data_IF_680711874496
#
_entry.id   IF_680711874496
#
_cell.length_a   1.000
_cell.length_b   1.000
_cell.length_c   1.000
_cell.angle_alpha   90.00
_cell.angle_beta   90.00
_cell.angle_gamma   90.00
#
_symmetry.space_group_name_H-M   'P 1'
#
loop_
_entity.id
_entity.type
_entity.pdbx_description
1 polymer ?
#
# COMPACT_ATOMS: atom_id res chain seq x y z
N UNK A 1 19.72 -72.89 -34.23
CA UNK A 1 18.72 -72.10 -33.58
C UNK A 1 19.70 -70.94 -33.37
N UNK A 2 18.71 -69.77 -33.78
CA UNK A 2 19.20 -68.17 -33.65
C UNK A 2 18.72 -67.56 -32.60
N UNK A 3 19.50 -67.19 -31.60
CA UNK A 3 18.78 -66.56 -30.36
C UNK A 3 18.74 -64.87 -31.18
N UNK A 4 17.39 -64.61 -30.96
CA UNK A 4 16.94 -63.43 -31.38
C UNK A 4 16.98 -62.62 -29.71
N UNK A 5 18.02 -61.63 -29.63
CA UNK A 5 18.70 -60.74 -28.65
C UNK A 5 17.58 -59.50 -28.95
N UNK A 6 16.46 -59.41 -27.82
CA UNK A 6 14.79 -58.60 -27.64
C UNK A 6 16.00 -57.06 -26.75
N UNK A 7 16.68 -56.29 -27.60
CA UNK A 7 16.78 -55.35 -26.83
C UNK A 7 16.09 -54.17 -26.40
N UNK A 8 15.59 -54.53 -25.14
CA UNK A 8 14.65 -53.53 -24.48
C UNK A 8 15.14 -51.81 -23.72
N UNK A 9 15.23 -51.01 -24.70
CA UNK A 9 15.10 -49.48 -24.27
C UNK A 9 14.83 -49.11 -23.52
N UNK A 10 15.28 -48.67 -22.58
CA UNK A 10 14.86 -47.92 -21.16
C UNK A 10 14.97 -46.51 -21.86
N UNK A 11 13.72 -46.02 -22.06
CA UNK A 11 13.66 -44.50 -22.60
C UNK A 11 13.09 -43.83 -20.78
N UNK A 12 14.37 -42.79 -20.75
CA UNK A 12 14.70 -42.60 -19.32
C UNK A 12 13.06 -41.47 -19.75
N UNK A 13 12.26 -41.90 -18.30
CA UNK A 13 11.20 -41.06 -17.81
C UNK A 13 11.60 -39.59 -17.71
N UNK A 14 11.65 -38.33 -18.48
CA UNK A 14 12.02 -37.15 -18.51
C UNK A 14 10.98 -36.43 -16.91
N UNK A 15 11.21 -36.70 -15.96
CA UNK A 15 10.43 -36.26 -14.31
C UNK A 15 10.20 -34.73 -14.94
N UNK A 16 9.01 -34.20 -15.50
CA UNK A 16 8.54 -32.77 -15.17
C UNK A 16 8.53 -32.40 -14.45
N UNK A 17 9.38 -31.56 -13.80
CA UNK A 17 9.31 -30.11 -12.70
C UNK A 17 7.74 -30.28 -12.92
N UNK A 18 7.01 -30.11 -11.86
CA UNK A 18 5.57 -29.19 -11.61
C UNK A 18 5.71 -27.76 -11.73
N UNK A 19 5.07 -26.84 -12.24
CA UNK A 19 5.13 -25.65 -12.72
C UNK A 19 4.77 -25.09 -11.22
N UNK A 20 5.53 -24.20 -10.56
CA UNK A 20 5.47 -23.54 -9.46
C UNK A 20 3.85 -23.11 -8.78
N UNK A 21 3.07 -23.11 -8.41
CA UNK A 21 2.04 -22.75 -8.23
C UNK A 21 2.28 -21.10 -7.43
N UNK A 22 2.02 -20.16 -8.07
CA UNK A 22 2.27 -19.07 -7.72
C UNK A 22 1.26 -18.01 -6.48
N UNK A 23 0.58 -17.69 -6.11
CA UNK A 23 -0.18 -16.43 -5.15
C UNK A 23 -0.10 -14.95 -5.32
N UNK A 24 -0.54 -14.43 -6.03
CA UNK A 24 -0.19 -12.99 -6.33
C UNK A 24 -1.63 -12.05 -5.44
N UNK A 25 -1.01 -11.07 -4.72
CA UNK A 25 -2.07 -10.21 -4.38
C UNK A 25 -2.89 -9.35 -4.72
N UNK A 26 -2.84 -8.47 -5.95
CA UNK A 26 -3.09 -7.61 -6.95
C UNK A 26 -3.32 -7.54 -7.53
N UNK A 27 -4.13 -7.21 -8.49
CA UNK A 27 -4.21 -7.74 -10.18
C UNK A 27 -2.74 -7.10 -11.02
N UNK A 28 -2.52 -5.76 -10.46
CA UNK A 28 -1.60 -5.10 -11.47
C UNK A 28 -0.09 -6.34 -11.48
N UNK A 29 -0.09 -6.60 -9.74
CA UNK A 29 1.01 -7.61 -10.02
C UNK A 29 1.14 -8.87 -10.79
N UNK A 30 -0.51 -9.55 -10.26
CA UNK A 30 -0.66 -10.78 -11.25
C UNK A 30 -0.09 -10.15 -12.25
N UNK A 31 -0.89 -9.47 -13.11
CA UNK A 31 -0.31 -9.46 -14.86
C UNK A 31 1.01 -9.71 -14.57
N UNK A 32 2.31 -8.75 -14.09
CA UNK A 32 3.39 -8.55 -14.29
C UNK A 32 3.99 -10.65 -14.17
N UNK A 33 3.66 -10.84 -13.26
CA UNK A 33 3.39 -12.66 -12.48
C UNK A 33 2.89 -12.87 -13.97
N UNK A 34 2.03 -13.03 -14.26
CA UNK A 34 1.49 -13.60 -15.54
C UNK A 34 2.28 -13.37 -16.86
N UNK A 35 3.25 -12.32 -16.70
CA UNK A 35 3.89 -11.55 -18.38
C UNK A 35 5.03 -12.72 -18.08
N UNK A 36 5.83 -12.83 -17.10
CA UNK A 36 7.01 -13.49 -16.58
C UNK A 36 6.63 -14.82 -16.85
N UNK A 37 5.00 -15.92 -16.10
CA UNK A 37 5.01 -16.92 -16.39
C UNK A 37 4.41 -17.58 -17.66
N UNK A 38 4.25 -16.92 -18.70
CA UNK A 38 3.38 -16.78 -20.55
C UNK A 38 4.20 -17.74 -20.93
N UNK A 39 3.21 -18.93 -21.34
CA UNK A 39 4.00 -20.17 -22.26
C UNK A 39 4.18 -21.36 -21.64
N UNK A 40 4.48 -20.76 -19.50
CA UNK A 40 4.58 -21.86 -18.35
C UNK A 40 3.29 -22.40 -17.38
N UNK A 41 2.88 -21.17 -17.56
CA UNK A 41 1.71 -21.37 -15.98
C UNK A 41 1.31 -20.34 -15.83
N UNK A 42 0.38 -20.02 -14.74
CA UNK A 42 -0.85 -19.16 -14.61
C UNK A 42 -0.74 -18.57 -13.20
N UNK A 43 -0.66 -17.73 -12.46
CA UNK A 43 -0.71 -17.58 -11.40
C UNK A 43 -1.96 -17.07 -10.39
N UNK A 44 -2.66 -17.48 -9.33
CA UNK A 44 -3.62 -17.18 -8.59
C UNK A 44 -3.50 -15.87 -7.78
N UNK A 45 -4.95 -15.09 -8.58
CA UNK A 45 -5.18 -13.74 -7.67
C UNK A 45 -5.94 -13.94 -6.19
N UNK A 46 -4.99 -13.42 -5.15
CA UNK A 46 -5.59 -13.38 -3.54
C UNK A 46 -6.71 -12.23 -3.53
N UNK A 47 -6.77 -10.93 -4.28
CA UNK A 47 -7.39 -10.19 -3.84
C UNK A 47 -8.39 -9.79 -5.17
N UNK A 48 -9.87 -10.00 -5.47
CA UNK A 48 -10.07 -9.77 -7.15
C UNK A 48 -9.91 -8.85 -7.33
N UNK A 49 -10.32 -8.40 -8.67
CA UNK A 49 -10.26 -7.06 -9.34
C UNK A 49 -11.51 -6.51 -9.20
N UNK A 50 -11.16 -5.19 -8.66
CA UNK A 50 -12.31 -4.38 -8.35
C UNK A 50 -12.49 -3.88 -6.76
N UNK A 51 -11.37 -5.32 -6.04
CA UNK A 51 -11.57 -5.09 -4.72
C UNK A 51 -10.23 -4.14 -3.94
N UNK A 52 -10.60 -3.62 -3.16
CA UNK A 52 -9.63 -2.45 -2.29
C UNK A 52 -8.65 -3.30 -1.95
N UNK A 53 -8.02 -2.77 -2.22
CA UNK A 53 -6.14 -3.92 -1.11
C UNK A 53 -6.44 -3.42 0.46
N UNK A 54 -6.63 -2.20 0.89
CA UNK A 54 -6.15 -1.75 1.97
C UNK A 54 -7.43 -2.33 2.74
N UNK A 55 -8.38 -2.94 2.80
CA UNK A 55 -9.37 -3.53 3.23
C UNK A 55 -10.25 -4.62 2.87
N UNK A 56 -9.61 -5.53 2.51
CA UNK A 56 -10.30 -6.68 2.09
C UNK A 56 -10.40 -8.02 2.92
N UNK A 57 -11.52 -9.17 3.41
CA UNK A 57 -12.03 -9.80 3.79
C UNK A 57 -11.37 -10.76 2.77
N UNK A 58 -10.36 -12.09 3.22
CA UNK A 58 -10.19 -13.19 2.12
C UNK A 58 -11.35 -14.22 2.23
N UNK A 59 -11.82 -14.72 1.35
CA UNK A 59 -12.27 -15.60 0.82
C UNK A 59 -11.93 -17.09 1.20
N UNK A 60 -12.26 -18.58 1.17
CA UNK A 60 -12.30 -19.68 1.51
C UNK A 60 -11.57 -19.90 0.48
N UNK A 61 -11.75 -19.69 -0.83
CA UNK A 61 -10.74 -19.76 -1.94
C UNK A 61 -9.78 -19.12 -2.01
N UNK A 62 -9.82 -18.23 -2.38
CA UNK A 62 -8.50 -17.33 -1.59
C UNK A 62 -7.49 -17.70 -0.87
N UNK A 63 -7.89 -18.17 0.18
CA UNK A 63 -6.92 -18.87 1.08
C UNK A 63 -6.61 -19.68 0.79
N UNK A 64 -7.26 -20.54 0.05
CA UNK A 64 -6.87 -22.32 -0.21
C UNK A 64 -5.56 -21.78 -1.94
N UNK A 65 -5.28 -20.89 -2.51
CA UNK A 65 -4.44 -20.62 -3.62
C UNK A 65 -3.52 -20.16 -2.76
N UNK A 66 -3.67 -19.60 -1.57
CA UNK A 66 -2.27 -19.21 -0.44
C UNK A 66 -2.05 -20.44 -0.07
N UNK A 67 -2.69 -21.32 0.47
CA UNK A 67 -1.93 -22.21 1.01
C UNK A 67 -1.20 -23.48 0.44
N UNK A 68 -1.59 -23.13 -1.07
CA UNK A 68 -1.20 -23.92 -2.16
C UNK A 68 0.49 -23.62 -2.63
N UNK A 69 0.54 -22.13 -2.26
CA UNK A 69 1.68 -21.82 -3.13
C UNK A 69 2.89 -22.50 -2.90
N UNK A 70 3.62 -22.15 -3.86
CA UNK A 70 5.00 -22.52 -3.48
C UNK A 70 5.82 -20.62 -3.67
N UNK A 71 5.26 -19.92 -4.37
CA UNK A 71 5.53 -18.58 -3.84
C UNK A 71 4.57 -17.19 -4.13
N UNK A 72 4.36 -16.95 -3.20
CA UNK A 72 3.90 -15.74 -2.38
C UNK A 72 4.51 -14.10 -3.15
N UNK A 73 3.75 -13.91 -4.24
CA UNK A 73 4.10 -12.03 -4.57
C UNK A 73 3.61 -11.39 -4.43
N UNK A 74 3.69 -10.20 -3.70
CA UNK A 74 2.90 -9.37 -2.75
C UNK A 74 3.61 -8.14 -3.14
N UNK A 75 3.36 -6.73 -3.16
CA UNK A 75 4.37 -5.81 -2.87
C UNK A 75 4.66 -5.48 -1.51
N UNK A 76 3.71 -6.15 -0.22
CA UNK A 76 4.00 -5.43 0.71
C UNK A 76 3.68 -4.91 2.27
N UNK A 77 4.04 -5.40 3.45
CA UNK A 77 2.95 -4.80 4.06
C UNK A 77 2.54 -3.68 4.43
N UNK A 78 2.97 -2.81 3.61
CA UNK A 78 2.62 -1.07 3.48
C UNK A 78 1.27 -1.11 2.81
N UNK A 79 0.76 -2.16 1.89
CA UNK A 79 0.00 -2.13 0.89
C UNK A 79 -1.29 -2.93 1.63
N UNK A 80 -0.83 -4.13 1.87
CA UNK A 80 -2.02 -4.62 2.61
C UNK A 80 -1.39 -5.52 4.07
N UNK A 81 -0.99 -5.08 4.97
CA UNK A 81 -0.70 -5.39 6.39
C UNK A 81 -1.49 -6.29 6.94
N UNK A 82 -2.94 -6.59 6.72
CA UNK A 82 -4.01 -7.63 6.85
C UNK A 82 -3.52 -9.33 6.45
N UNK A 83 -2.67 -9.29 5.18
CA UNK A 83 -2.10 -10.18 4.79
C UNK A 83 -0.76 -10.94 5.06
N UNK A 84 -0.04 -10.10 5.65
CA UNK A 84 1.26 -10.67 6.54
C UNK A 84 1.10 -11.74 7.37
N UNK A 85 0.03 -11.99 8.20
CA UNK A 85 -0.59 -13.09 9.35
C UNK A 85 -1.00 -14.47 8.21
N UNK A 86 -1.89 -14.13 7.19
CA UNK A 86 -2.34 -15.44 6.54
C UNK A 86 -0.91 -15.51 5.67
N UNK A 87 -0.02 -14.95 5.02
CA UNK A 87 0.75 -15.29 4.26
C UNK A 87 1.45 -16.25 5.26
N UNK A 88 2.20 -15.78 6.67
CA UNK A 88 2.87 -16.49 7.17
C UNK A 88 2.18 -18.06 7.85
N UNK A 89 0.79 -17.84 8.02
CA UNK A 89 -0.17 -19.04 8.65
C UNK A 89 -0.33 -19.87 7.51
N UNK A 90 -0.97 -19.67 6.52
CA UNK A 90 -1.13 -20.67 5.69
C UNK A 90 -0.21 -21.18 4.42
N UNK A 91 1.24 -20.20 4.21
CA UNK A 91 2.32 -20.68 2.85
C UNK A 91 3.67 -20.43 3.65
N UNK A 92 3.58 -21.49 5.23
CA UNK A 92 4.58 -21.30 5.72
C UNK A 92 5.91 -21.71 4.41
N UNK A 93 6.01 -22.30 3.99
CA UNK A 93 6.75 -22.90 3.42
C UNK A 93 6.72 -22.26 1.97
N UNK A 94 6.36 -21.95 1.19
CA UNK A 94 6.48 -20.35 -0.16
C UNK A 94 7.35 -19.56 0.45
N UNK A 95 8.40 -19.46 -0.78
CA UNK A 95 8.96 -18.57 -1.12
C UNK A 95 8.64 -17.28 -1.05
N UNK A 96 8.56 -16.01 -0.20
CA UNK A 96 7.94 -14.95 -0.40
C UNK A 96 8.32 -14.08 -0.68
N UNK A 97 8.23 -13.40 -1.89
CA UNK A 97 8.24 -11.88 -2.62
C UNK A 97 7.61 -10.59 -2.07
N UNK A 98 8.43 -10.01 -1.24
CA UNK A 98 7.39 -8.46 -0.89
C UNK A 98 8.34 -7.58 -2.14
N UNK A 99 7.66 -7.01 -3.14
CA UNK A 99 8.09 -6.20 -4.30
C UNK A 99 8.54 -5.40 -3.64
N UNK A 100 8.24 -4.67 -2.62
CA UNK A 100 8.55 -3.43 -1.69
C UNK A 100 10.31 -3.72 -1.37
N UNK A 101 10.64 -4.53 -1.17
CA UNK A 101 11.96 -5.61 -0.56
C UNK A 101 13.14 -5.49 -2.06
N UNK A 102 12.16 -5.73 -2.71
CA UNK A 102 13.02 -5.84 -3.91
C UNK A 102 14.33 -5.03 -4.53
N UNK A 103 15.48 -5.78 -4.71
CA UNK A 103 16.68 -4.75 -4.74
C UNK A 103 16.35 -3.88 -6.29
N UNK A 104 16.56 -2.39 -6.26
CA UNK A 104 16.63 -1.86 -7.30
C UNK A 104 15.51 -1.09 -7.48
N UNK A 105 14.40 -1.16 -6.14
CA UNK A 105 13.21 -0.70 -6.04
C UNK A 105 12.96 0.93 -5.67
N UNK A 106 12.44 1.80 -6.12
CA UNK A 106 12.74 3.25 -6.08
C UNK A 106 11.27 3.14 -5.33
N UNK A 107 11.84 3.81 -4.11
CA UNK A 107 10.59 4.40 -2.50
C UNK A 107 10.47 5.59 -2.99
N UNK A 108 9.33 5.92 -3.03
CA UNK A 108 8.59 7.52 -2.01
C UNK A 108 8.03 7.34 -1.02
N UNK A 109 8.28 8.54 -0.16
CA UNK A 109 7.24 8.74 1.05
C UNK A 109 5.97 9.13 0.88
N UNK A 110 5.50 8.78 1.45
CA UNK A 110 3.75 9.94 1.94
C UNK A 110 4.24 11.16 1.32
N UNK A 111 3.01 11.81 1.03
CA UNK A 111 2.86 12.96 0.30
C UNK A 111 2.29 13.60 1.98
N UNK A 112 3.11 14.59 2.79
CA UNK A 112 2.28 14.92 4.25
C UNK A 112 1.35 16.69 3.51
N UNK A 113 -0.06 16.51 4.64
CA UNK A 113 -0.80 17.90 4.30
C UNK A 113 -1.68 17.40 3.87
N UNK A 114 -2.97 18.55 3.82
CA UNK A 114 -3.95 18.27 3.01
C UNK A 114 -4.01 19.09 1.26
N UNK A 115 -2.78 19.73 0.94
CA UNK A 115 -2.36 20.21 -0.22
C UNK A 115 -0.49 19.59 -0.52
N UNK A 116 -0.48 19.03 -1.63
CA UNK A 116 0.82 19.13 -1.87
C UNK A 116 1.80 20.01 -2.35
N UNK A 117 1.14 21.39 -2.27
CA UNK A 117 2.16 22.11 -2.77
C UNK A 117 3.25 23.42 -2.07
N UNK A 118 3.80 22.49 -1.05
CA UNK A 118 4.69 23.24 0.12
C UNK A 118 5.71 21.94 0.16
N UNK A 119 6.11 21.51 0.10
CA UNK A 119 7.29 20.39 -0.34
C UNK A 119 8.54 21.24 -0.66
N UNK A 120 9.04 21.76 0.01
CA UNK A 120 10.12 23.06 -0.94
C UNK A 120 10.86 23.68 0.56
N UNK A 121 10.48 23.38 1.92
CA UNK A 121 11.68 24.07 2.73
C UNK A 121 12.36 22.64 3.69
N UNK A 122 13.47 22.51 2.72
CA UNK A 122 14.61 21.68 2.91
C UNK A 122 15.16 22.29 4.48
N UNK A 123 14.63 21.85 5.22
CA UNK A 123 14.77 22.75 6.73
C UNK A 123 16.38 21.94 7.00
N UNK A 124 17.58 21.94 6.27
CA UNK A 124 18.61 21.59 6.42
C UNK A 124 19.04 22.57 8.01
N UNK A 125 19.42 21.79 8.53
CA UNK A 125 19.50 21.84 10.26
C UNK A 125 21.30 21.84 10.09
N UNK A 126 21.60 23.44 9.90
CA UNK A 126 22.81 23.74 10.08
C UNK A 126 23.45 23.29 11.59
N UNK A 127 24.36 22.21 11.73
CA UNK A 127 24.81 21.93 12.83
C UNK A 127 25.70 23.71 12.88
N UNK A 128 25.16 24.54 13.55
CA UNK A 128 26.03 25.58 14.35
C UNK A 128 27.14 25.09 15.28
N UNK A 129 28.34 24.88 14.97
CA UNK A 129 29.01 24.47 15.97
C UNK A 129 29.33 25.54 16.79
N UNK A 130 28.61 25.84 17.92
CA UNK A 130 29.21 26.71 19.14
C UNK A 130 30.56 26.32 19.98
N UNK A 131 31.69 27.01 19.48
CA UNK A 131 32.96 26.86 20.47
C UNK A 131 32.20 27.35 22.06
N UNK A 132 32.68 27.01 22.57
CA UNK A 132 32.72 26.64 24.24
C UNK A 132 33.92 27.76 24.37
N UNK A 133 34.24 28.98 24.23
CA UNK A 133 34.87 29.72 24.73
C UNK A 133 34.84 29.11 26.69
N UNK A 134 35.71 29.03 26.98
CA UNK A 134 36.15 28.27 28.55
C UNK A 134 36.45 30.51 28.90
N UNK A 135 35.48 30.51 29.87
CA UNK A 135 35.55 31.89 31.39
C UNK A 135 35.26 30.78 32.48
N UNK A 136 36.18 30.92 33.56
CA UNK A 136 36.36 30.87 34.74
C UNK A 136 35.39 31.91 35.85
N UNK A 137 34.25 31.46 36.77
CA UNK A 137 33.82 31.69 37.58
C UNK A 137 34.23 31.20 38.93
N UNK A 138 34.75 31.62 39.73
CA UNK A 138 35.14 31.14 41.05
C UNK A 138 33.71 31.39 41.68
N UNK A 139 33.92 30.79 42.74
CA UNK A 139 33.06 30.54 44.13
C UNK A 139 31.52 31.14 45.06
N UNK A 140 30.76 31.07 45.24
CA UNK A 140 30.33 31.31 46.44
C UNK A 140 29.51 29.95 47.27
N UNK A 141 30.25 30.26 48.92
CA UNK A 141 29.71 29.02 49.77
C UNK A 141 27.86 28.90 49.87
N UNK A 142 27.53 27.71 50.48
CA UNK A 142 27.16 27.38 51.50
C UNK A 142 25.61 28.44 51.85
N UNK A 143 24.61 27.19 51.84
CA UNK A 143 23.35 27.33 53.00
C UNK A 143 22.76 26.19 53.30
N UNK A 144 22.84 25.23 54.65
CA UNK A 144 22.14 24.47 55.03
C UNK A 144 21.04 24.78 55.84
N UNK A 145 19.90 23.86 55.95
CA UNK A 145 19.18 24.34 56.68
C UNK A 145 17.92 22.68 56.21
N UNK A 146 18.54 22.17 57.67
CA UNK A 146 17.46 21.48 58.73
C UNK A 146 16.47 20.72 58.93
N UNK A 147 16.52 19.68 59.41
CA UNK A 147 15.53 18.28 59.46
C UNK A 147 14.34 19.19 60.17
N UNK A 148 13.16 18.42 59.80
CA UNK A 148 12.53 18.38 61.40
C UNK A 148 11.06 17.28 61.09
N UNK A 149 11.34 16.51 61.38
CA UNK A 149 10.31 14.84 61.86
C UNK A 149 9.15 15.71 62.17
N UNK A 150 8.14 15.20 61.24
CA UNK A 150 6.70 14.85 62.51
C UNK A 150 6.50 13.23 62.00
N UNK A 151 6.55 12.64 63.75
CA UNK A 151 5.43 11.29 63.93
C UNK A 151 4.62 11.37 63.69
N UNK A 152 3.70 10.09 63.53
CA UNK A 152 2.97 9.16 63.66
C UNK A 152 1.44 9.99 64.26
N UNK A 153 0.26 9.11 63.64
CA UNK A 153 -0.82 8.75 64.86
C UNK A 153 -1.56 7.49 63.55
N UNK A 154 -1.49 6.32 64.40
CA UNK A 154 -2.30 4.98 64.94
C UNK A 154 -3.56 5.02 64.21
N UNK A 155 -3.33 3.51 64.71
CA UNK A 155 -5.29 2.59 64.51
C UNK A 155 -6.46 3.09 64.52
N UNK A 156 -6.98 2.57 63.65
CA UNK A 156 -8.40 2.01 63.92
C UNK A 156 -8.57 1.07 63.40
N UNK A 157 -9.36 -0.54 64.07
CA UNK A 157 -9.50 -1.78 63.49
C UNK A 157 -11.28 -1.44 63.85
N UNK A 158 -12.07 -2.08 62.91
CA UNK A 158 -13.47 -1.77 63.27
C UNK A 158 -14.17 -3.57 62.90
N UNK A 159 -14.67 -4.18 63.50
CA UNK A 159 -15.14 -5.84 63.32
C UNK A 159 -16.16 -5.96 63.01
N UNK A 160 -16.57 -6.99 62.17
CA UNK A 160 -16.98 -7.57 61.35
C UNK A 160 -19.06 -7.53 62.13
N UNK A 161 -19.78 -7.48 61.55
CA UNK A 161 -21.25 -7.90 62.09
C UNK A 161 -21.88 -8.34 60.60
N UNK A 162 -22.11 -9.77 60.73
CA UNK A 162 -23.12 -10.59 59.82
C UNK A 162 -24.22 -9.79 60.20
N UNK A 163 -25.16 -9.97 58.77
CA UNK A 163 -26.55 -9.87 58.89
C UNK A 163 -27.12 -10.47 57.47
N UNK A 164 -27.95 -11.60 57.45
CA UNK A 164 -28.59 -12.40 56.64
C UNK A 164 -30.32 -11.79 56.31
N UNK A 165 -30.63 -11.78 54.90
CA UNK A 165 -31.67 -11.79 54.56
C UNK A 165 -32.73 -11.31 54.19
N UNK A 166 -33.32 -10.77 53.41
CA UNK A 166 -34.88 -10.62 53.19
C UNK A 166 -34.92 -10.20 51.53
N UNK A 167 -35.97 -10.74 50.92
CA UNK A 167 -36.62 -11.15 49.78
C UNK A 167 -36.95 -9.70 49.12
N UNK A 168 -36.94 -9.60 47.85
CA UNK A 168 -38.18 -9.34 46.65
C UNK A 168 -38.29 -8.02 46.48
N UNK A 169 -37.71 -7.21 45.84
CA UNK A 169 -38.68 -6.05 44.94
C UNK A 169 -38.23 -6.11 43.76
N UNK A 170 -38.98 -6.44 42.81
CA UNK A 170 -38.90 -5.29 41.53
C UNK A 170 -39.03 -4.17 41.44
N UNK A 171 -37.83 -3.25 40.79
CA UNK A 171 -38.10 -1.79 40.27
C UNK A 171 -38.28 -2.07 38.91
N UNK A 172 -38.85 -1.43 37.76
CA UNK A 172 -38.41 -0.04 36.97
C UNK A 172 -37.40 0.12 36.37
N UNK A 173 -37.76 0.21 34.99
CA UNK A 173 -37.02 1.03 33.98
C UNK A 173 -36.60 2.42 34.73
N UNK A 174 -35.39 2.69 34.73
CA UNK A 174 -34.75 4.12 34.41
C UNK A 174 -33.42 4.15 33.65
N UNK A 175 -33.38 4.67 32.42
CA UNK A 175 -32.44 5.21 31.88
C UNK A 175 -31.23 5.73 32.09
N UNK A 176 -29.91 4.99 31.86
CA UNK A 176 -28.97 5.34 32.18
C UNK A 176 -28.03 5.62 30.62
N UNK A 177 -28.53 6.69 30.70
CA UNK A 177 -27.26 7.80 29.18
C UNK A 177 -26.03 7.41 29.61
N UNK A 178 -25.95 6.93 28.28
CA UNK A 178 -23.79 7.66 28.03
C UNK A 178 -22.89 6.87 28.69
N UNK A 179 -22.61 5.97 28.16
CA UNK A 179 -21.14 5.43 28.37
C UNK A 179 -20.03 6.06 26.80
N UNK A 180 -19.45 6.72 26.97
CA UNK A 180 -18.48 7.37 26.19
C UNK A 180 -17.77 6.52 25.42
N UNK A 181 -18.14 5.98 24.01
CA UNK A 181 -17.76 4.96 23.17
C UNK A 181 -16.44 5.96 23.07
N UNK A 182 -15.23 5.49 23.60
CA UNK A 182 -14.28 6.09 23.28
C UNK A 182 -13.68 5.09 21.82
N UNK A 183 -13.97 5.97 21.26
CA UNK A 183 -13.56 5.26 19.63
C UNK A 183 -12.25 4.51 19.60
N UNK A 184 -11.64 3.73 19.36
CA UNK A 184 -10.40 3.61 19.58
C UNK A 184 -10.01 4.34 17.70
N UNK A 185 -9.22 5.11 17.57
CA UNK A 185 -8.97 5.86 16.49
C UNK A 185 -7.61 4.05 16.28
N UNK A 186 -8.07 3.71 14.98
CA UNK A 186 -7.46 2.53 14.78
C UNK A 186 -5.75 3.33 14.09
N UNK A 187 -5.10 3.23 14.85
CA UNK A 187 -3.72 3.87 14.44
C UNK A 187 -3.41 2.72 13.41
N UNK A 188 -3.39 3.69 12.25
CA UNK A 188 -3.20 2.84 11.30
C UNK A 188 -1.26 2.96 11.05
N UNK A 189 -1.02 1.30 11.38
CA UNK A 189 0.95 1.22 11.31
C UNK A 189 0.88 1.47 9.43
N UNK A 190 1.17 2.62 9.53
CA UNK A 190 1.84 3.03 8.25
C UNK A 190 3.39 2.62 8.47
N UNK A 191 3.15 1.98 7.71
CA UNK A 191 4.65 0.57 7.54
C UNK A 191 5.70 2.08 6.85
N UNK A 192 6.55 2.03 7.50
CA UNK A 192 8.11 2.76 7.41
C UNK A 192 8.28 4.15 7.00
N UNK A 193 7.20 4.74 6.56
CA UNK A 193 6.49 6.04 6.11
C UNK A 193 6.86 6.15 4.99
N UNK A 194 6.76 4.83 3.77
CA UNK A 194 6.80 4.93 2.30
C UNK A 194 5.33 4.66 1.76
N UNK A 195 5.70 5.06 0.85
CA UNK A 195 4.17 4.88 -0.19
C UNK A 195 4.17 3.49 -1.18
N UNK A 196 3.34 2.81 -0.72
CA UNK A 196 2.94 1.11 -1.03
C UNK A 196 2.62 1.53 -2.49
N UNK A 197 2.26 2.12 -3.26
CA UNK A 197 1.86 2.17 -4.53
C UNK A 197 2.69 2.22 -5.73
N UNK A 198 3.83 1.28 -5.49
CA UNK A 198 4.92 1.17 -6.21
C UNK A 198 4.81 0.80 -7.78
N UNK A 199 3.38 0.12 -7.66
CA UNK A 199 3.73 -0.58 -9.54
C UNK A 199 3.14 0.12 -10.34
N UNK A 200 2.24 1.93 -10.20
CA UNK A 200 2.39 2.82 -11.07
C UNK A 200 3.27 3.23 -11.79
N UNK A 201 4.78 2.94 -11.27
CA UNK A 201 5.53 3.47 -11.47
C UNK A 201 6.29 2.15 -12.99
N UNK A 202 6.49 2.13 -14.39
CA UNK A 202 6.79 1.43 -14.80
C UNK A 202 7.93 0.98 -14.80
N UNK A 203 9.18 1.53 -14.25
CA UNK A 203 10.31 1.44 -14.11
C UNK A 203 10.30 0.39 -12.50
N UNK A 204 9.41 1.11 -12.39
CA UNK A 204 9.46 -0.14 -10.55
C UNK A 204 8.64 -1.65 -10.97
N UNK A 205 7.70 -1.73 -11.73
CA UNK A 205 7.47 -2.69 -12.83
C UNK A 205 8.71 -3.87 -13.02
N UNK A 206 9.41 -2.72 -14.01
CA UNK A 206 10.53 -3.61 -14.93
C UNK A 206 11.30 -4.38 -14.03
N UNK A 207 11.99 -3.47 -12.86
CA UNK A 207 12.85 -4.17 -11.20
C UNK A 207 11.93 -5.09 -11.06
N UNK A 208 10.21 -5.22 -11.02
CA UNK A 208 9.61 -6.41 -10.45
C UNK A 208 9.90 -7.57 -11.17
N UNK A 209 9.65 -7.48 -12.46
CA UNK A 209 9.78 -8.32 -13.52
C UNK A 209 10.70 -9.27 -13.58
N UNK A 210 11.90 -8.87 -12.79
CA UNK A 210 13.29 -9.38 -13.03
C UNK A 210 13.53 -10.02 -11.93
N UNK A 211 13.21 -9.48 -10.50
CA UNK A 211 13.29 -9.70 -9.69
C UNK A 211 11.63 -11.35 -9.31
N UNK A 212 10.90 -11.40 -9.96
CA UNK A 212 9.99 -12.37 -10.43
C UNK A 212 10.39 -13.36 -10.81
N UNK A 213 11.29 -13.58 -12.44
CA UNK A 213 12.06 -13.95 -12.73
C UNK A 213 12.89 -15.14 -12.38
N UNK A 214 13.51 -14.03 -11.59
CA UNK A 214 14.44 -14.66 -10.93
C UNK A 214 14.00 -15.86 -9.54
N UNK A 215 12.96 -15.65 -8.90
CA UNK A 215 12.52 -16.59 -7.97
C UNK A 215 11.34 -17.27 -8.42
N UNK A 216 10.94 -17.10 -9.22
CA UNK A 216 10.70 -18.33 -10.62
C UNK A 216 11.75 -19.16 -10.65
N UNK A 217 12.33 -18.63 -11.46
CA UNK A 217 13.93 -19.66 -11.88
C UNK A 217 14.89 -20.12 -11.23
N UNK A 218 14.49 -20.29 -9.01
CA UNK A 218 15.25 -20.61 -8.24
C UNK A 218 14.02 -21.85 -8.22
N UNK A 219 13.13 -21.67 -8.46
CA UNK A 219 12.08 -22.71 -7.94
C UNK A 219 11.71 -23.64 -8.91
N UNK A 220 11.75 -23.05 -10.18
CA UNK A 220 11.94 -24.20 -11.36
C UNK A 220 13.09 -23.63 -12.68
N UNK A 221 14.38 -24.08 -12.07
CA UNK A 221 15.04 -24.46 -13.12
C UNK A 221 15.29 -24.76 -14.84
N UNK A 222 14.06 -25.98 -14.91
CA UNK A 222 14.14 -26.30 -16.15
C UNK A 222 13.08 -24.97 -17.21
N UNK A 223 12.28 -24.29 -16.59
CA UNK A 223 11.69 -23.10 -17.33
C UNK A 223 12.16 -22.11 -16.83
N UNK A 224 13.65 -21.44 -16.31
CA UNK A 224 14.35 -20.80 -15.64
C UNK A 224 14.45 -19.68 -17.36
N UNK A 225 15.10 -20.10 -18.13
CA UNK A 225 15.41 -19.48 -19.90
C UNK A 225 14.13 -18.66 -20.09
N UNK A 226 12.95 -19.17 -19.73
CA UNK A 226 11.42 -18.68 -20.53
C UNK A 226 11.48 -17.91 -19.55
N UNK A 227 11.05 -17.76 -18.41
CA UNK A 227 10.72 -16.88 -17.26
C UNK A 227 11.74 -15.81 -17.36
N UNK A 228 13.26 -15.76 -17.69
CA UNK A 228 13.93 -14.60 -17.52
C UNK A 228 13.90 -13.56 -18.76
N UNK A 229 13.42 -14.87 -20.41
CA UNK A 229 13.60 -14.35 -21.38
C UNK A 229 12.23 -13.40 -21.52
N UNK A 230 11.06 -14.12 -20.72
CA UNK A 230 9.89 -13.24 -20.62
C UNK A 230 9.65 -11.90 -20.02
N UNK A 231 10.83 -11.78 -18.42
CA UNK A 231 10.79 -10.90 -18.22
C UNK A 231 11.38 -10.00 -19.43
N UNK A 232 12.39 -10.12 -19.82
CA UNK A 232 13.40 -9.00 -20.29
C UNK A 232 12.47 -8.34 -21.93
N UNK A 233 11.89 -9.32 -22.41
CA UNK A 233 11.11 -8.67 -23.45
C UNK A 233 9.67 -7.69 -22.59
N UNK A 234 9.33 -8.16 -21.26
CA UNK A 234 8.30 -7.48 -20.73
C UNK A 234 8.77 -5.96 -20.28
N UNK A 235 10.17 -6.41 -19.74
CA UNK A 235 10.72 -4.69 -19.61
C UNK A 235 10.88 -3.67 -20.64
N UNK A 236 11.65 -4.36 -21.78
CA UNK A 236 11.51 -3.97 -23.20
C UNK A 236 10.23 -3.10 -23.67
N UNK A 237 9.17 -3.56 -23.87
CA UNK A 237 7.76 -3.27 -23.67
C UNK A 237 7.53 -1.89 -22.70
N UNK A 238 7.88 -2.50 -21.34
CA UNK A 238 7.70 -1.30 -20.35
C UNK A 238 8.79 0.05 -20.99
N UNK A 239 9.64 0.03 -21.29
CA UNK A 239 10.39 1.13 -21.58
C UNK A 239 9.52 1.88 -22.87
N UNK A 240 9.61 0.95 -23.61
CA UNK A 240 8.55 1.42 -25.03
C UNK A 240 7.12 2.72 -24.82
N UNK A 241 6.34 1.68 -23.25
CA UNK A 241 5.20 2.01 -22.98
C UNK A 241 5.83 3.53 -22.30
N UNK A 242 7.00 3.70 -21.48
CA UNK A 242 6.88 5.09 -20.96
C UNK A 242 7.70 6.11 -21.90
N UNK A 243 8.11 5.73 -22.59
CA UNK A 243 8.53 6.64 -23.65
C UNK A 243 7.37 7.46 -24.61
N UNK A 244 5.89 6.82 -24.72
CA UNK A 244 4.60 6.84 -25.65
C UNK A 244 3.99 7.63 -24.36
N UNK A 245 3.92 7.57 -22.96
CA UNK A 245 3.36 7.89 -22.29
C UNK A 245 3.67 9.41 -22.18
N UNK A 246 5.13 9.32 -22.40
CA UNK A 246 5.66 10.78 -21.66
C UNK A 246 5.74 11.66 -22.88
N UNK A 247 5.25 11.50 -23.94
CA UNK A 247 4.85 12.01 -25.01
C UNK A 247 3.37 12.60 -24.52
N UNK A 248 2.46 11.70 -24.32
CA UNK A 248 1.13 11.52 -24.46
C UNK A 248 0.85 13.02 -23.30
N UNK A 249 1.75 12.86 -22.03
CA UNK A 249 1.17 13.45 -21.20
C UNK A 249 1.87 15.10 -21.02
N UNK A 250 3.09 14.94 -22.12
CA UNK A 250 3.60 16.45 -22.43
C UNK A 250 3.05 17.76 -21.90
N UNK A 251 1.85 18.10 -22.29
CA UNK A 251 0.58 18.68 -22.42
C UNK A 251 0.14 18.91 -21.07
N UNK A 252 0.10 17.89 -20.20
CA UNK A 252 -0.87 17.69 -18.80
C UNK A 252 0.62 18.57 -17.46
N UNK A 253 1.64 18.90 -18.24
CA UNK A 253 2.45 18.80 -16.81
C UNK A 253 2.13 20.30 -16.62
N UNK A 254 2.64 20.60 -15.23
CA UNK A 254 1.89 21.60 -14.40
C UNK A 254 0.58 22.43 -14.35
N UNK A 255 -0.34 21.18 -15.14
CA UNK A 255 -1.95 21.24 -14.91
C UNK A 255 -2.30 21.09 -13.47
N UNK A 256 -3.14 21.67 -12.29
CA UNK A 256 -3.45 21.42 -11.69
C UNK A 256 -4.86 20.60 -11.64
N UNK A 257 -4.64 19.16 -10.71
CA UNK A 257 -5.63 18.20 -10.83
C UNK A 257 -5.91 17.88 -9.11
N UNK A 258 -6.54 17.44 -9.00
CA UNK A 258 -7.42 16.75 -7.79
C UNK A 258 -7.31 15.29 -7.80
N UNK A 259 -7.01 14.26 -7.13
CA UNK A 259 -6.92 12.72 -6.98
C UNK A 259 -7.98 12.67 -6.04
N UNK A 260 -8.78 11.27 -5.88
CA UNK A 260 -9.80 10.69 -4.67
C UNK A 260 -8.31 10.35 -3.60
N UNK A 261 -7.06 9.85 -4.05
CA UNK A 261 -6.57 8.98 -2.60
C UNK A 261 -5.32 9.39 -3.14
N UNK A 262 -4.74 9.20 -2.39
CA UNK A 262 -2.86 9.90 -2.43
C UNK A 262 -2.28 8.23 -3.21
N UNK A 263 -2.59 7.99 -4.35
CA UNK A 263 -1.93 6.38 -5.06
C UNK A 263 -1.00 6.92 -5.68
N UNK A 264 -0.93 7.81 -6.70
CA UNK A 264 -0.70 8.19 -7.87
C UNK A 264 0.68 8.89 -7.76
N UNK A 265 1.25 8.93 -6.63
CA UNK A 265 2.68 9.88 -6.58
C UNK A 265 3.85 9.78 -7.53
N UNK A 266 3.73 7.79 -7.88
CA UNK A 266 4.94 7.32 -8.59
C UNK A 266 4.69 7.20 -9.87
N UNK A 267 3.13 6.95 -10.30
CA UNK A 267 2.97 7.70 -12.03
C UNK A 267 3.88 9.50 -11.79
N UNK A 268 3.15 9.91 -11.03
CA UNK A 268 3.24 11.43 -11.42
C UNK A 268 4.50 11.95 -11.51
N UNK A 269 5.76 11.38 -10.43
CA UNK A 269 7.05 11.66 -10.36
C UNK A 269 7.56 11.22 -11.79
N UNK A 270 7.20 9.41 -11.81
CA UNK A 270 7.58 9.52 -13.81
C UNK A 270 6.81 10.45 -14.91
N UNK A 271 6.11 10.52 -14.82
CA UNK A 271 5.52 11.54 -16.21
C UNK A 271 5.32 13.23 -15.85
N UNK A 272 6.03 13.42 -15.23
CA UNK A 272 5.96 15.12 -14.75
C UNK A 272 4.49 15.81 -14.41
N UNK A 273 3.74 14.71 -13.96
CA UNK A 273 2.42 16.01 -13.70
C UNK A 273 2.16 15.71 -11.54
N UNK A 274 1.49 16.22 -11.47
CA UNK A 274 1.73 16.79 -9.92
C UNK A 274 0.21 17.15 -9.42
N UNK A 275 -0.31 16.23 -8.69
CA UNK A 275 -1.72 16.56 -7.82
C UNK A 275 -1.71 17.54 -6.73
N UNK A 276 -2.26 18.41 -6.96
CA UNK A 276 -2.21 19.47 -6.10
C UNK A 276 -2.94 19.28 -4.21
N UNK A 277 -3.64 18.16 -4.74
CA UNK A 277 -4.37 17.50 -3.10
C UNK A 277 -4.88 16.56 -3.26
N UNK A 278 -4.82 15.60 -2.74
CA UNK A 278 -5.63 14.14 -2.31
C UNK A 278 -7.26 14.12 -1.50
N UNK A 279 -8.37 14.05 -1.72
CA UNK A 279 -9.34 14.07 -1.18
C UNK A 279 -9.52 13.21 0.48
N UNK A 280 -8.83 12.14 0.43
CA UNK A 280 -8.71 11.15 1.05
C UNK A 280 -6.90 11.59 1.53
N UNK A 281 -6.88 11.29 3.17
CA UNK A 281 -5.24 11.11 3.36
C UNK A 281 -4.96 9.53 3.58
N UNK A 282 -4.39 9.43 2.82
CA UNK A 282 -3.85 8.01 3.11
C UNK A 282 -5.03 7.19 2.60
N UNK A 283 -4.36 5.37 2.26
CA UNK A 283 -5.43 4.04 2.37
C UNK A 283 -6.66 4.47 2.41
N UNK A 284 -7.42 5.25 1.40
CA UNK A 284 -8.89 5.43 1.29
C UNK A 284 -9.64 5.81 2.31
N UNK A 285 -9.50 6.19 3.57
CA UNK A 285 -10.20 6.40 4.78
C UNK A 285 -10.83 7.42 4.22
N UNK A 286 -12.41 7.53 4.87
CA UNK A 286 -13.47 8.91 4.84
C UNK A 286 -12.83 9.94 5.67
N UNK A 287 -12.63 10.94 4.87
CA UNK A 287 -12.37 11.99 5.42
C UNK A 287 -13.24 12.89 6.32
N UNK A 288 -13.11 13.41 6.91
CA UNK A 288 -13.77 14.22 8.29
C UNK A 288 -14.07 15.51 7.89
N UNK A 289 -15.11 16.23 8.50
CA UNK A 289 -15.76 17.54 8.10
C UNK A 289 -14.78 17.74 7.66
N UNK A 290 -13.31 18.37 8.76
CA UNK A 290 -12.68 19.54 8.81
C UNK A 290 -11.47 19.22 7.60
N UNK A 291 -11.28 17.97 7.05
CA UNK A 291 -10.70 17.94 5.77
C UNK A 291 -11.50 18.36 4.52
N UNK A 292 -12.85 17.66 4.75
CA UNK A 292 -13.11 18.51 3.65
C UNK A 292 -13.50 20.15 3.43
N UNK A 293 -13.33 20.51 4.27
CA UNK A 293 -13.49 22.43 4.72
C UNK A 293 -12.32 22.70 4.15
N UNK A 294 -11.28 21.83 4.53
CA UNK A 294 -9.72 22.61 4.13
C UNK A 294 -9.54 22.09 2.44
N UNK A 295 -9.94 21.12 2.10
CA UNK A 295 -9.86 21.05 0.94
C UNK A 295 -11.37 21.80 -0.37
N UNK A 296 -12.08 22.34 0.41
CA UNK A 296 -12.61 23.50 -0.21
C UNK A 296 -12.03 24.50 -0.36
N UNK A 297 -11.25 24.98 0.79
CA UNK A 297 -10.53 25.94 0.17
C UNK A 297 -9.68 25.95 -0.29
N UNK A 298 -8.67 24.75 -1.02
CA UNK A 298 -7.61 24.57 -1.76
C UNK A 298 -8.43 24.48 -3.14
N UNK A 299 -9.44 23.64 -3.05
CA UNK A 299 -9.78 23.39 -4.56
C UNK A 299 -10.10 25.48 -5.28
N UNK A 300 -10.66 25.86 -3.90
CA UNK A 300 -10.69 27.13 -4.81
C UNK A 300 -9.54 28.25 -4.85
N UNK A 301 -8.56 28.16 -4.24
CA UNK A 301 -6.68 28.43 -4.33
C UNK A 301 -6.47 27.99 -5.68
N UNK A 302 -6.28 26.80 -5.82
CA UNK A 302 -5.86 26.10 -6.92
C UNK A 302 -6.50 25.98 -7.92
N UNK A 303 -7.73 25.89 -7.96
CA UNK A 303 -8.33 26.01 -9.12
C UNK A 303 -8.31 25.09 -10.18
N UNK A 304 -8.28 23.49 -9.85
CA UNK A 304 -8.04 22.62 -10.33
C UNK A 304 -8.93 22.19 -11.66
N UNK A 305 -8.32 22.11 -12.92
CA UNK A 305 -9.16 21.62 -14.13
C UNK A 305 -9.85 20.41 -13.91
N UNK A 306 -9.17 19.36 -13.27
CA UNK A 306 -10.12 17.93 -13.35
C UNK A 306 -9.43 17.29 -11.63
N UNK A 307 -10.72 16.82 -11.48
CA UNK A 307 -10.64 15.89 -10.43
C UNK A 307 -11.11 14.28 -10.64
N UNK A 308 -10.30 13.57 -10.06
CA UNK A 308 -9.92 11.79 -10.25
C UNK A 308 -10.88 11.34 -9.47
N UNK A 309 -11.70 10.44 -10.14
CA UNK A 309 -12.27 9.47 -9.06
C UNK A 309 -11.55 8.02 -9.31
N UNK A 310 -12.47 7.16 -8.55
CA UNK A 310 -11.63 5.75 -9.08
C UNK A 310 -13.13 4.88 -8.91
N UNK A 311 -12.71 3.59 -9.49
CA UNK A 311 -14.11 2.55 -9.68
C UNK A 311 -14.79 2.04 -7.91
N UNK A 312 -13.25 1.96 -7.70
CA UNK A 312 -14.05 1.57 -5.82
C UNK A 312 -14.55 2.63 -4.93
N UNK A 313 -14.45 4.20 -5.15
CA UNK A 313 -14.40 4.84 -4.22
C UNK A 313 -16.07 5.26 -4.85
N UNK A 314 -16.69 6.37 -3.65
CA UNK A 314 -17.91 6.79 -3.47
C UNK A 314 -17.97 8.30 -4.30
N UNK A 315 -17.91 8.45 -5.51
CA UNK A 315 -18.11 9.56 -5.94
C UNK A 315 -18.72 10.70 -5.31
N UNK A 316 -19.51 10.50 -4.75
CA UNK A 316 -20.78 12.01 -3.93
C UNK A 316 -20.20 12.67 -3.82
N UNK A 317 -19.06 12.01 -2.74
CA UNK A 317 -18.22 13.15 -2.06
C UNK A 317 -16.91 14.09 -2.92
N UNK A 318 -16.75 13.66 -3.79
CA UNK A 318 -16.15 14.53 -5.24
C UNK A 318 -17.01 15.67 -5.46
N UNK A 319 -18.14 14.96 -5.56
CA UNK A 319 -19.27 15.87 -6.08
C UNK A 319 -19.46 17.00 -5.01
N UNK A 320 -19.60 16.52 -3.59
CA UNK A 320 -19.96 17.61 -2.81
C UNK A 320 -18.52 18.60 -2.60
N UNK A 321 -17.32 18.16 -2.76
CA UNK A 321 -16.49 18.95 -2.12
C UNK A 321 -16.03 19.67 -3.60
N UNK A 322 -16.39 19.66 -4.67
CA UNK A 322 -16.92 20.38 -6.31
C UNK A 322 -18.00 20.96 -6.23
N UNK A 323 -19.22 20.97 -5.56
CA UNK A 323 -19.60 21.88 -5.73
C UNK A 323 -19.61 23.59 -5.80
N UNK A 324 -20.22 23.70 -7.28
CA UNK A 324 -20.40 24.97 -7.71
C UNK A 324 -18.97 25.08 -8.13
N UNK A 325 -18.17 24.43 -8.57
CA UNK A 325 -16.77 24.73 -9.11
C UNK A 325 -16.63 24.25 -10.84
N UNK A 326 -16.00 24.82 -11.64
CA UNK A 326 -16.30 24.46 -13.19
C UNK A 326 -14.99 23.86 -13.42
N UNK A 327 -14.59 22.28 -12.54
CA UNK A 327 -13.31 21.21 -12.68
C UNK A 327 -14.38 19.99 -13.24
N UNK A 328 -13.68 19.74 -13.80
CA UNK A 328 -14.12 18.24 -14.73
C UNK A 328 -13.54 16.91 -13.55
N UNK A 329 -14.92 15.91 -13.94
CA UNK A 329 -14.97 14.55 -13.27
C UNK A 329 -14.11 13.98 -14.25
N UNK A 330 -13.59 12.96 -13.90
CA UNK A 330 -12.76 12.17 -14.96
C UNK A 330 -12.63 10.91 -13.56
N UNK A 331 -11.81 9.68 -13.84
CA UNK A 331 -11.44 8.42 -13.81
C UNK A 331 -10.28 7.77 -14.17
N UNK A 332 -9.74 7.12 -13.09
CA UNK A 332 -8.38 6.66 -12.83
C UNK A 332 -8.50 5.08 -12.41
N UNK A 333 -8.11 4.36 -12.54
CA UNK A 333 -8.27 3.08 -12.33
C UNK A 333 -6.75 2.22 -11.79
N UNK A 334 -6.35 2.45 -10.67
CA UNK A 334 -4.93 2.32 -10.20
C UNK A 334 -4.92 0.78 -10.27
N UNK A 335 -6.11 -0.22 -10.46
CA UNK A 335 -5.97 -1.42 -10.01
C UNK A 335 -6.36 -2.80 -11.55
N UNK A 336 -6.72 -1.77 -12.60
CA UNK A 336 -7.38 -2.40 -13.53
C UNK A 336 -8.65 -3.13 -13.25
N UNK A 337 -9.48 -2.82 -12.68
CA UNK A 337 -10.54 -2.82 -11.66
C UNK A 337 -12.01 -3.23 -13.27
N UNK A 338 -11.77 -3.14 -14.26
CA UNK A 338 -12.60 -3.28 -15.36
C UNK A 338 -11.71 -3.94 -16.52
N UNK A 339 -10.47 -4.49 -16.82
CA UNK A 339 -10.07 -4.84 -17.46
C UNK A 339 -10.24 -6.79 -16.83
N UNK A 340 -9.72 -7.39 -17.75
CA UNK A 340 -9.54 -8.84 -17.67
C UNK A 340 -8.04 -9.47 -17.29
N UNK A 341 -7.94 -9.52 -16.03
CA UNK A 341 -6.57 -10.45 -15.29
C UNK A 341 -6.17 -11.20 -16.65
N UNK A 342 -5.13 -10.98 -16.82
CA UNK A 342 -3.55 -11.76 -17.64
C UNK A 342 -2.44 -10.90 -18.38
N UNK A 343 -1.59 -11.07 -18.88
CA UNK A 343 0.08 -10.54 -18.74
C UNK A 343 -0.20 -9.12 -19.69
N UNK A 344 -1.32 -8.91 -20.14
CA UNK A 344 -2.15 -7.41 -20.95
C UNK A 344 -2.46 -6.23 -19.68
N UNK A 345 -2.89 -6.81 -19.07
CA UNK A 345 -3.72 -6.01 -17.48
C UNK A 345 -3.17 -4.77 -17.22
N UNK A 346 -1.67 -4.76 -17.55
CA UNK A 346 -0.59 -4.37 -16.65
C UNK A 346 -0.35 -2.59 -17.31
N UNK A 347 0.13 -3.51 -18.36
CA UNK A 347 0.15 -2.26 -20.07
C UNK A 347 -1.24 -1.37 -20.08
N UNK A 348 -2.55 -1.78 -20.43
CA UNK A 348 -3.57 -1.39 -20.53
C UNK A 348 -4.07 -0.32 -19.54
N UNK A 349 -3.53 -0.52 -18.09
CA UNK A 349 -4.24 0.21 -17.01
C UNK A 349 -3.35 1.29 -16.76
N UNK A 350 -2.02 1.13 -17.54
CA UNK A 350 -0.95 2.31 -17.08
C UNK A 350 -1.51 3.54 -18.60
N UNK A 351 -1.71 2.82 -19.67
CA UNK A 351 -2.51 3.67 -20.86
C UNK A 351 -3.81 4.23 -20.25
N UNK A 352 -4.70 3.60 -19.90
CA UNK A 352 -5.34 4.17 -19.34
C UNK A 352 -5.63 5.02 -18.71
N UNK A 353 -4.66 5.07 -17.48
CA UNK A 353 -4.54 6.33 -16.26
C UNK A 353 -4.21 7.30 -17.21
N UNK A 354 -2.87 7.01 -17.99
CA UNK A 354 -2.35 7.93 -18.94
C UNK A 354 -3.59 9.04 -19.81
N UNK A 355 -4.49 8.20 -20.61
CA UNK A 355 -5.15 8.70 -21.57
C UNK A 355 -6.26 9.33 -20.66
N UNK A 356 -6.91 8.80 -19.66
CA UNK A 356 -7.72 9.80 -18.63
C UNK A 356 -7.02 10.74 -18.20
N UNK A 357 -5.87 11.08 -17.96
CA UNK A 357 -5.36 12.28 -17.62
C UNK A 357 -4.84 13.22 -18.56
N UNK A 358 -5.02 12.83 -19.84
CA UNK A 358 -4.33 13.32 -20.99
C UNK A 358 -5.53 13.98 -21.49
N UNK A 359 -7.22 13.45 -21.35
CA UNK A 359 -8.11 13.71 -21.78
C UNK A 359 -9.12 15.13 -20.93
N UNK A 360 -8.37 14.94 -19.54
CA UNK A 360 -9.16 15.77 -19.07
C UNK A 360 -8.12 17.08 -18.85
N UNK A 361 -7.04 16.54 -18.67
CA UNK A 361 -5.94 17.86 -18.50
C UNK A 361 -5.24 19.06 -19.89
N UNK A 362 -5.88 18.12 -20.97
CA UNK A 362 -5.32 18.82 -21.85
C UNK A 362 -6.78 19.87 -22.18
N UNK A 363 -6.77 21.05 -22.76
CA UNK A 363 -7.54 22.05 -23.39
C UNK A 363 -9.05 21.66 -24.62
#
# INVERSE_FOLDING_TARGET
MRFLFLALSLLPAVARADVPAVAVDIAPVHSLVSRVMQGVGTPDLVIPAGASPHGYAMRPSEARSLSGADLVVWVGAGLTPWLADPIEALAPNAEKLALMDAHGMSLLGFREGAGFGEAGHDHGHGHDDHGHDDKDHEGHDDHAHDDKDHEGHDDHAHEDKDHEGHDDHAHDDKDHEGHDDHGHEGHAHHGDGQDPHIWLDPANAAVALDAIAKALAALDPENAPTYLENAQQGQAELAELTQELTSQLSEAKGRPFIVFHDAYHYFEARFGTEAVAAVSAGDAATPGPARISALRAQVTEAAPVCAFAEPQMNTALLQTVFEGQDTKLAMLDPLGATLTPGPDLYGEMIRGIATSMAECLNP
#
